data_IF_088648353853
#
_entry.id   IF_088648353853
#
_cell.length_a   1.000
_cell.length_b   1.000
_cell.length_c   1.000
_cell.angle_alpha   90.00
_cell.angle_beta   90.00
_cell.angle_gamma   90.00
#
_symmetry.space_group_name_H-M   'P 1'
#
loop_
_entity.id
_entity.type
_entity.pdbx_description
1 polymer ?
#
# COMPACT_ATOMS: atom_id res chain seq x y z
N UNK A 1 -17.37 -5.21 -13.20
CA UNK A 1 -16.24 -5.25 -11.84
C UNK A 1 -15.36 -4.26 -12.36
N UNK A 2 -15.16 -3.11 -11.49
CA UNK A 2 -14.34 -2.15 -11.60
C UNK A 2 -12.69 -3.11 -11.06
N UNK A 3 -11.92 -3.02 -12.00
CA UNK A 3 -10.44 -4.00 -11.74
C UNK A 3 -9.91 -3.48 -10.50
N UNK A 4 -9.58 -4.02 -9.29
CA UNK A 4 -9.17 -3.27 -8.16
C UNK A 4 -7.59 -3.61 -7.86
N UNK A 5 -7.11 -2.50 -7.27
CA UNK A 5 -5.48 -2.45 -7.28
C UNK A 5 -5.30 -3.34 -6.16
N UNK A 6 -4.24 -3.51 -6.46
CA UNK A 6 -3.78 -4.71 -4.63
C UNK A 6 -3.64 -3.75 -3.99
N UNK A 7 -3.91 -4.61 -2.85
CA UNK A 7 -4.16 -4.27 -1.03
C UNK A 7 -5.53 -3.74 -0.66
N UNK A 8 -6.26 -2.97 -2.28
CA UNK A 8 -7.85 -2.72 -2.37
C UNK A 8 -8.97 -3.66 -2.09
N UNK A 9 -9.58 -3.66 -1.04
CA UNK A 9 -11.04 -4.01 -1.14
C UNK A 9 -11.66 -4.52 0.01
N UNK A 10 -13.06 -4.71 -0.47
CA UNK A 10 -14.07 -4.97 1.56
C UNK A 10 -13.41 -6.43 1.25
N UNK A 11 -12.32 -6.93 1.74
CA UNK A 11 -12.21 -8.33 2.01
C UNK A 11 -12.78 -9.08 3.29
N UNK A 12 -12.61 -7.66 4.38
CA UNK A 12 -13.36 -7.63 5.78
C UNK A 12 -14.20 -7.09 6.19
N UNK A 13 -15.02 -7.33 6.69
CA UNK A 13 -16.61 -6.64 7.70
C UNK A 13 -15.29 -5.88 8.77
N UNK A 14 -14.87 -4.91 8.58
CA UNK A 14 -14.04 -3.98 9.56
C UNK A 14 -14.47 -4.05 11.16
N UNK A 15 -16.04 -4.55 11.31
CA UNK A 15 -16.30 -4.47 12.76
C UNK A 15 -16.52 -3.46 13.27
N UNK A 16 -16.17 -1.82 13.06
CA UNK A 16 -16.06 -0.89 13.64
C UNK A 16 -16.92 -0.83 15.28
N UNK A 17 -18.02 -1.23 15.02
CA UNK A 17 -19.09 -0.92 16.89
C UNK A 17 -18.47 -2.02 17.14
N UNK A 18 -18.00 -3.19 16.89
CA UNK A 18 -17.33 -4.02 18.39
C UNK A 18 -15.77 -4.11 18.49
N UNK A 19 -15.44 -3.04 18.06
CA UNK A 19 -14.07 -2.78 18.75
C UNK A 19 -13.86 -1.96 20.34
N UNK A 20 -15.45 -1.88 20.72
CA UNK A 20 -15.46 -0.88 21.90
C UNK A 20 -16.48 -2.24 23.01
N UNK A 21 -16.72 -2.85 22.18
CA UNK A 21 -17.69 -3.85 22.96
C UNK A 21 -16.45 -5.12 24.09
N UNK A 22 -16.38 -4.94 25.25
CA UNK A 22 -15.42 -5.52 25.77
C UNK A 22 -15.79 -6.99 26.11
N UNK A 23 -17.20 -7.51 25.72
CA UNK A 23 -17.53 -8.71 26.39
C UNK A 23 -17.43 -9.37 24.92
N UNK A 24 -18.20 -8.76 23.78
CA UNK A 24 -17.12 -9.19 22.51
C UNK A 24 -16.37 -9.36 21.79
N UNK A 25 -15.30 -8.67 22.69
CA UNK A 25 -13.41 -8.67 22.44
C UNK A 25 -13.07 -9.52 23.09
N UNK A 26 -13.51 -10.17 24.06
CA UNK A 26 -13.15 -11.15 25.34
C UNK A 26 -13.02 -12.84 24.16
N UNK A 27 -14.93 -12.72 24.26
CA UNK A 27 -15.41 -13.87 23.86
C UNK A 27 -14.42 -14.18 22.12
N UNK A 28 -14.05 -12.97 20.88
CA UNK A 28 -13.45 -13.14 19.58
C UNK A 28 -11.86 -13.95 20.48
N UNK A 29 -11.47 -13.23 21.36
CA UNK A 29 -9.73 -13.65 21.71
C UNK A 29 -9.75 -15.87 22.27
N UNK A 30 -11.27 -16.50 22.70
CA UNK A 30 -11.56 -17.01 23.35
C UNK A 30 -12.23 -18.14 22.00
N UNK A 31 -12.56 -18.01 20.61
CA UNK A 31 -12.74 -18.20 19.65
C UNK A 31 -11.99 -19.08 19.50
N UNK A 32 -11.95 -20.14 19.21
CA UNK A 32 -10.76 -20.70 17.80
C UNK A 32 -11.05 -20.75 16.48
N UNK A 33 -12.14 -20.00 16.14
CA UNK A 33 -12.26 -19.65 14.67
C UNK A 33 -11.32 -18.35 14.48
N UNK A 34 -11.20 -17.59 15.61
CA UNK A 34 -10.17 -16.51 15.37
C UNK A 34 -8.72 -16.64 14.71
N UNK A 35 -8.47 -15.95 13.94
CA UNK A 35 -7.04 -16.03 13.60
C UNK A 35 -6.11 -14.75 13.55
N UNK A 36 -4.81 -15.14 13.98
CA UNK A 36 -3.79 -14.38 14.13
C UNK A 36 -2.89 -14.15 13.02
N UNK A 37 -2.65 -12.52 12.80
CA UNK A 37 -1.62 -12.58 11.21
C UNK A 37 -0.66 -11.90 11.45
N UNK A 38 1.08 -12.70 11.73
CA UNK A 38 1.87 -12.38 12.29
C UNK A 38 2.43 -11.76 11.05
N UNK A 39 3.39 -10.55 12.14
CA UNK A 39 4.40 -9.37 11.57
C UNK A 39 5.62 -9.34 12.36
N UNK A 40 6.30 -9.67 11.76
CA UNK A 40 7.71 -9.83 12.22
C UNK A 40 8.83 -9.00 11.07
N UNK A 41 9.49 -7.97 11.63
CA UNK A 41 10.50 -6.66 10.72
C UNK A 41 9.84 -6.62 9.64
N UNK A 42 8.47 -6.19 9.36
CA UNK A 42 7.57 -5.89 8.91
C UNK A 42 7.32 -6.68 7.57
N UNK A 43 7.64 -8.19 7.81
CA UNK A 43 7.45 -9.05 7.06
C UNK A 43 6.76 -9.95 7.67
N UNK A 44 5.49 -10.74 6.64
CA UNK A 44 4.37 -11.39 6.22
C UNK A 44 4.24 -13.04 6.48
N UNK A 45 4.03 -13.67 7.95
CA UNK A 45 4.11 -15.20 7.08
C UNK A 45 3.49 -15.96 6.19
N UNK A 46 4.38 -16.29 5.25
CA UNK A 46 4.17 -16.83 4.12
C UNK A 46 3.95 -18.49 3.61
N UNK A 47 3.28 -19.34 3.15
CA UNK A 47 4.08 -20.40 2.80
C UNK A 47 4.77 -20.61 1.39
N UNK A 48 5.74 -21.44 1.79
CA UNK A 48 6.88 -21.56 0.59
C UNK A 48 6.04 -21.99 -0.43
N UNK A 49 6.74 -22.11 -1.66
CA UNK A 49 6.27 -22.68 -3.37
C UNK A 49 6.71 -21.45 -3.69
N UNK A 50 6.06 -21.62 -5.29
CA UNK A 50 5.86 -20.89 -6.53
C UNK A 50 4.11 -20.17 -6.35
N UNK A 51 3.05 -20.30 -5.73
CA UNK A 51 2.02 -20.06 -5.12
C UNK A 51 1.78 -19.64 -4.02
N UNK A 52 3.12 -18.94 -3.45
CA UNK A 52 2.46 -18.78 -1.68
C UNK A 52 1.49 -17.98 -1.55
N UNK A 53 0.68 -18.62 -0.22
CA UNK A 53 -0.39 -17.99 0.72
C UNK A 53 -0.61 -17.08 1.67
N UNK A 54 -0.86 -16.53 2.06
CA UNK A 54 -0.57 -16.09 3.96
C UNK A 54 -0.88 -17.09 4.83
N UNK A 55 -0.16 -16.90 5.59
CA UNK A 55 -0.26 -18.00 7.15
C UNK A 55 -0.59 -17.33 8.31
N UNK A 56 -1.74 -17.73 8.78
CA UNK A 56 -2.33 -16.95 9.85
C UNK A 56 -2.03 -18.57 10.97
N UNK A 57 -1.78 -17.73 12.02
CA UNK A 57 -2.16 -18.87 13.52
C UNK A 57 -3.17 -18.66 14.43
N UNK A 58 -3.40 -20.13 15.16
CA UNK A 58 -4.72 -19.80 15.83
C UNK A 58 -4.04 -18.92 17.11
N UNK A 59 -4.80 -18.65 17.89
CA UNK A 59 -4.88 -17.32 19.01
C UNK A 59 -4.11 -18.32 20.18
N UNK A 60 -4.79 -19.81 20.05
CA UNK A 60 -4.33 -20.66 21.52
C UNK A 60 -2.30 -20.74 20.85
N UNK A 61 -2.17 -20.86 20.09
CA UNK A 61 -0.86 -21.02 19.63
C UNK A 61 0.34 -19.67 19.90
N UNK A 62 -0.36 -18.06 20.63
CA UNK A 62 0.65 -17.76 20.48
C UNK A 62 0.47 -17.44 21.76
N UNK A 63 2.01 -17.01 22.58
CA UNK A 63 2.15 -17.09 24.27
C UNK A 63 0.78 -16.39 24.89
N UNK A 64 0.69 -16.67 26.08
CA UNK A 64 -1.00 -16.53 26.74
C UNK A 64 -0.74 -15.07 27.14
N UNK A 65 0.84 -14.48 27.64
CA UNK A 65 0.63 -13.60 27.87
C UNK A 65 0.88 -12.15 26.69
N UNK A 66 0.24 -12.85 25.60
CA UNK A 66 0.68 -11.86 24.50
C UNK A 66 -0.51 -12.01 23.57
N UNK A 67 -1.81 -12.46 24.25
CA UNK A 67 -3.15 -12.89 23.90
C UNK A 67 -3.94 -12.17 24.33
N UNK A 68 -3.67 -10.52 24.99
CA UNK A 68 -4.62 -9.57 24.94
C UNK A 68 -4.85 -8.82 24.31
N UNK A 69 -5.77 -7.98 24.85
CA UNK A 69 -6.53 -6.98 23.64
C UNK A 69 -5.50 -5.72 23.32
N UNK A 70 -4.50 -5.75 24.14
CA UNK A 70 -3.81 -4.67 24.18
C UNK A 70 -2.32 -5.02 23.10
N UNK A 71 -1.93 -6.45 22.56
CA UNK A 71 -1.07 -6.93 21.94
C UNK A 71 -1.70 -7.50 20.77
N UNK A 72 -3.20 -7.59 20.52
CA UNK A 72 -3.69 -7.87 19.64
C UNK A 72 -4.51 -6.28 18.93
N UNK A 73 -5.04 -6.33 17.48
CA UNK A 73 -4.99 -5.31 16.60
C UNK A 73 -6.46 -5.90 16.20
N UNK A 74 -7.51 -6.09 16.35
CA UNK A 74 -8.37 -5.91 15.25
C UNK A 74 -8.90 -5.55 14.24
N UNK A 75 -8.58 -6.50 13.11
CA UNK A 75 -8.68 -6.05 11.95
C UNK A 75 -9.87 -6.01 11.10
N UNK A 76 -10.98 -7.06 11.73
CA UNK A 76 -12.32 -7.27 11.40
C UNK A 76 -12.46 -9.37 11.04
N UNK A 77 -13.54 -8.73 10.63
CA UNK A 77 -14.22 -10.31 10.52
C UNK A 77 -14.67 -10.84 9.31
N UNK A 78 -14.31 -11.71 8.66
CA UNK A 78 -14.97 -12.63 7.23
C UNK A 78 -15.78 -13.98 8.18
N UNK A 79 -17.38 -13.27 7.55
CA UNK A 79 -18.41 -14.51 8.22
C UNK A 79 -18.05 -14.69 9.30
N UNK A 80 -17.66 -15.99 10.45
CA UNK A 80 -17.52 -16.31 11.32
C UNK A 80 -16.37 -16.46 12.18
N UNK A 81 -14.91 -15.92 11.04
CA UNK A 81 -13.49 -15.60 11.58
C UNK A 81 -13.37 -13.91 12.28
N UNK A 82 -12.55 -13.93 12.96
CA UNK A 82 -12.56 -12.62 13.48
C UNK A 82 -10.67 -12.70 13.23
N UNK A 83 -9.83 -11.55 12.48
CA UNK A 83 -8.68 -11.02 12.45
C UNK A 83 -8.55 -10.58 13.14
N UNK A 84 -6.94 -10.53 13.44
CA UNK A 84 -6.27 -9.75 14.75
C UNK A 84 -4.59 -9.92 14.06
N UNK A 85 -4.32 -8.54 13.55
CA UNK A 85 -2.53 -8.71 13.79
C UNK A 85 -1.69 -8.51 15.00
N UNK A 86 -0.89 -9.45 14.73
CA UNK A 86 -0.01 -9.65 15.98
C UNK A 86 1.23 -8.95 15.40
N UNK A 87 2.07 -8.44 16.46
CA UNK A 87 3.55 -7.37 16.12
C UNK A 87 4.48 -8.76 16.76
N UNK A 88 5.48 -9.44 16.20
CA UNK A 88 6.27 -10.08 16.50
C UNK A 88 7.38 -9.27 17.16
N UNK A 89 7.40 -8.88 17.99
CA UNK A 89 8.68 -7.87 18.77
C UNK A 89 10.14 -9.13 19.22
N UNK A 90 10.33 -9.38 18.26
CA UNK A 90 11.25 -10.36 18.61
C UNK A 90 12.71 -9.92 17.72
N UNK A 91 13.93 -9.88 18.15
CA UNK A 91 15.15 -9.46 17.40
C UNK A 91 15.62 -10.47 16.58
N UNK A 92 15.68 -11.55 17.38
CA UNK A 92 15.82 -13.20 16.23
C UNK A 92 14.62 -13.52 15.76
N UNK A 93 14.92 -14.25 14.44
CA UNK A 93 13.85 -14.75 13.90
C UNK A 93 12.90 -16.15 14.81
N UNK A 94 11.78 -15.39 14.62
CA UNK A 94 10.83 -16.67 15.19
C UNK A 94 11.12 -17.67 15.33
N UNK A 95 10.71 -19.14 15.81
CA UNK A 95 10.85 -20.18 15.15
C UNK A 95 9.77 -20.70 14.26
N UNK A 96 9.76 -20.98 12.93
CA UNK A 96 8.71 -20.61 11.87
C UNK A 96 8.31 -22.86 11.87
N UNK A 97 7.21 -22.54 11.54
CA UNK A 97 6.48 -23.30 11.43
C UNK A 97 7.16 -24.36 9.94
N UNK A 98 7.04 -25.06 9.37
CA UNK A 98 7.25 -25.82 8.82
C UNK A 98 6.62 -25.42 7.07
N UNK A 99 7.40 -25.38 6.56
CA UNK A 99 6.58 -24.85 4.72
C UNK A 99 6.50 -23.68 4.66
N UNK A 100 6.88 -22.66 5.63
CA UNK A 100 6.72 -21.26 5.83
C UNK A 100 7.89 -20.49 5.89
N UNK A 101 7.85 -19.34 5.61
CA UNK A 101 8.86 -18.32 5.72
C UNK A 101 7.96 -16.94 5.78
N UNK A 102 9.15 -15.66 6.80
CA UNK A 102 8.51 -14.48 6.61
C UNK A 102 9.09 -13.24 5.71
N UNK A 103 8.26 -12.67 4.45
CA UNK A 103 8.73 -12.36 3.33
C UNK A 103 8.34 -10.85 3.71
N UNK A 104 9.14 -10.35 2.85
CA UNK A 104 8.59 -8.46 2.43
C UNK A 104 6.99 -8.62 1.38
N UNK A 105 6.52 -8.17 2.24
CA UNK A 105 5.20 -8.60 1.21
C UNK A 105 5.08 -7.36 -0.56
N UNK A 106 5.94 -6.35 -0.59
CA UNK A 106 6.71 -5.76 -1.65
C UNK A 106 6.55 -6.84 -2.61
N UNK A 107 7.74 -7.86 -2.42
CA UNK A 107 8.06 -8.87 -3.64
C UNK A 107 6.87 -10.08 -3.51
N UNK A 108 6.11 -10.15 -2.46
CA UNK A 108 4.96 -11.57 -2.90
C UNK A 108 3.84 -10.74 -3.00
N UNK A 109 3.47 -9.83 -3.10
CA UNK A 109 2.09 -9.20 -3.16
C UNK A 109 1.22 -9.68 -4.38
N UNK A 110 2.16 -9.38 -5.35
CA UNK A 110 1.68 -9.93 -6.68
C UNK A 110 1.34 -11.24 -6.89
N UNK A 111 1.71 -12.55 -6.29
CA UNK A 111 1.69 -13.73 -6.39
C UNK A 111 0.88 -14.33 -5.14
N UNK A 112 0.14 -13.36 -4.49
CA UNK A 112 -0.78 -13.93 -3.32
C UNK A 112 -2.40 -13.55 -4.00
N UNK A 113 -3.11 -14.16 -3.79
CA UNK A 113 -4.53 -13.71 -3.61
C UNK A 113 -5.15 -12.33 -3.04
N UNK A 114 -5.73 -11.75 -4.22
CA UNK A 114 -5.81 -10.07 -3.70
C UNK A 114 -6.26 -9.86 -2.38
N UNK A 115 -7.26 -10.22 -1.88
CA UNK A 115 -7.83 -10.64 -0.50
C UNK A 115 -6.69 -10.46 0.39
N UNK A 116 -5.88 -12.10 0.37
CA UNK A 116 -4.83 -12.29 1.07
C UNK A 116 -3.88 -11.43 1.13
N UNK A 117 -3.40 -10.61 0.43
CA UNK A 117 -2.40 -9.49 0.37
C UNK A 117 -2.87 -8.50 0.97
N UNK A 118 -4.35 -7.80 0.87
CA UNK A 118 -5.17 -6.61 1.20
C UNK A 118 -4.98 -6.87 2.70
N UNK A 119 -5.11 -8.14 3.17
CA UNK A 119 -5.11 -8.62 4.98
C UNK A 119 -4.03 -7.96 5.36
N UNK A 120 -2.77 -8.75 4.65
CA UNK A 120 -1.23 -8.72 5.46
C UNK A 120 -0.80 -7.17 5.18
N UNK A 121 -1.35 -6.79 4.32
CA UNK A 121 -1.21 -5.20 3.91
C UNK A 121 -1.85 -4.42 4.85
N UNK A 122 -2.93 -4.64 5.50
CA UNK A 122 -3.38 -3.91 6.38
C UNK A 122 -3.25 -4.71 7.88
N UNK A 123 -2.81 -5.36 7.72
CA UNK A 123 -2.34 -5.72 9.21
C UNK A 123 -0.76 -4.89 9.34
N UNK A 124 0.07 -5.29 8.70
CA UNK A 124 1.45 -4.37 8.54
C UNK A 124 1.23 -3.24 8.90
N UNK A 125 0.44 -2.36 8.16
CA UNK A 125 -0.23 -0.95 8.51
C UNK A 125 -0.45 -0.53 9.53
N UNK A 126 -1.41 -1.23 10.12
CA UNK A 126 -1.62 -1.11 11.52
C UNK A 126 -0.76 -1.21 12.38
N UNK A 127 0.40 -2.39 12.23
CA UNK A 127 1.18 -2.61 13.49
C UNK A 127 2.87 -1.64 13.14
N UNK A 128 2.84 -0.90 12.42
CA UNK A 128 3.77 0.19 11.48
C UNK A 128 3.52 1.33 12.02
N UNK A 129 2.01 1.32 12.08
CA UNK A 129 1.55 2.49 12.97
C UNK A 129 1.45 2.81 14.61
N UNK A 130 1.22 1.67 14.98
CA UNK A 130 1.24 1.42 16.68
C UNK A 130 3.16 1.67 17.01
N UNK A 131 3.79 0.79 16.38
CA UNK A 131 5.25 0.66 16.73
C UNK A 131 5.82 2.19 16.45
N UNK A 132 4.95 3.36 15.86
CA UNK A 132 5.81 5.18 15.71
C UNK A 132 5.06 5.69 16.34
N UNK A 133 4.09 5.16 17.02
CA UNK A 133 3.27 6.10 17.71
C UNK A 133 3.09 5.99 18.97
N UNK A 134 4.53 4.98 19.34
CA UNK A 134 4.63 4.37 20.94
C UNK A 134 4.29 5.56 21.87
N UNK A 135 4.93 6.82 21.62
CA UNK A 135 4.53 8.28 22.61
C UNK A 135 3.90 9.12 22.18
N UNK A 136 3.07 10.09 23.00
CA UNK A 136 2.17 10.92 22.56
C UNK A 136 3.06 12.28 22.05
N UNK A 137 2.44 12.79 20.93
CA UNK A 137 3.00 13.61 20.03
C UNK A 137 2.67 14.76 20.90
N UNK A 138 2.10 15.25 21.44
CA UNK A 138 1.58 16.36 22.05
C UNK A 138 2.01 16.20 23.79
N UNK A 139 2.80 15.72 24.36
CA UNK A 139 3.15 15.82 25.56
C UNK A 139 4.40 14.74 26.62
N UNK A 140 4.71 13.95 25.09
CA UNK A 140 5.84 12.69 24.80
C UNK A 140 5.70 11.55 26.01
N UNK A 141 4.87 11.59 26.43
CA UNK A 141 4.28 10.23 27.88
C UNK A 141 3.78 8.72 26.56
N UNK A 142 3.99 7.62 27.39
CA UNK A 142 3.61 6.73 26.41
C UNK A 142 2.03 6.53 26.47
N UNK A 143 1.76 5.87 25.39
CA UNK A 143 0.53 5.81 24.75
C UNK A 143 0.03 4.47 24.85
N UNK A 144 -0.92 4.12 25.15
CA UNK A 144 -1.89 2.65 25.37
C UNK A 144 -2.82 2.34 24.06
N UNK A 145 -3.16 1.16 23.81
CA UNK A 145 -3.77 0.78 22.52
C UNK A 145 -5.18 0.53 23.02
N UNK A 146 -6.32 1.55 22.40
CA UNK A 146 -7.78 1.24 22.94
C UNK A 146 -8.33 0.71 21.69
N UNK A 147 -9.94 0.70 21.38
CA UNK A 147 -10.89 0.72 20.63
C UNK A 147 -10.31 -0.58 19.75
N UNK A 148 -9.85 -1.66 19.84
CA UNK A 148 -9.43 -3.05 19.68
C UNK A 148 -8.16 -2.64 18.61
N UNK A 149 -7.36 -1.32 19.17
CA UNK A 149 -5.83 -1.16 18.65
C UNK A 149 -6.40 -0.11 17.72
N UNK A 150 -6.85 0.64 16.96
CA UNK A 150 -7.52 1.73 16.29
C UNK A 150 -7.21 3.09 16.79
N UNK A 151 -7.13 2.80 17.99
CA UNK A 151 -6.47 4.57 18.72
C UNK A 151 -5.64 4.02 19.73
N UNK A 152 -4.49 5.27 20.06
CA UNK A 152 -3.44 5.14 21.23
C UNK A 152 -4.20 6.18 22.05
N UNK A 153 -3.85 6.22 22.86
CA UNK A 153 -4.80 6.86 24.14
C UNK A 153 -3.06 7.17 25.06
N UNK A 154 -2.79 8.84 25.14
CA UNK A 154 -1.80 9.43 26.01
C UNK A 154 -2.22 8.69 27.50
N UNK A 155 -1.36 8.22 28.08
CA UNK A 155 -1.47 7.84 29.58
C UNK A 155 -1.26 8.56 30.89
N UNK A 156 -1.28 10.05 30.02
CA UNK A 156 -1.14 11.27 30.87
C UNK A 156 -2.22 11.61 31.21
N UNK A 157 -3.08 11.50 32.34
CA UNK A 157 -4.58 11.99 32.74
C UNK A 157 -4.88 13.47 32.71
N UNK A 158 -4.04 14.22 32.59
CA UNK A 158 -4.06 15.68 31.93
C UNK A 158 -3.86 15.96 30.48
N UNK A 159 -3.37 15.04 29.91
CA UNK A 159 -3.51 14.87 28.69
C UNK A 159 -4.34 14.23 27.84
N UNK A 160 -4.29 13.12 27.78
CA UNK A 160 -5.54 11.75 27.46
C UNK A 160 -5.88 11.99 25.86
N UNK A 161 -4.82 12.64 25.35
CA UNK A 161 -4.82 12.61 23.61
C UNK A 161 -4.79 11.32 22.91
N UNK A 162 -5.84 11.37 22.19
CA UNK A 162 -5.98 10.12 20.82
C UNK A 162 -5.16 10.28 19.84
N UNK A 163 -4.90 9.38 19.48
CA UNK A 163 -3.97 8.78 18.29
C UNK A 163 -4.70 8.24 17.62
N UNK A 164 -4.86 8.31 15.81
CA UNK A 164 -5.50 7.56 14.94
C UNK A 164 -4.53 7.16 13.94
N UNK A 165 -4.64 5.78 13.41
CA UNK A 165 -4.21 5.70 12.00
C UNK A 165 -3.54 6.88 11.32
N UNK A 166 -2.48 7.09 10.82
CA UNK A 166 -1.85 8.22 9.90
C UNK A 166 -1.99 7.20 8.45
N UNK A 167 -2.38 8.11 7.48
CA UNK A 167 -2.04 7.60 5.85
C UNK A 167 -1.23 9.04 5.33
N UNK A 168 -0.89 8.52 4.87
CA UNK A 168 0.09 9.90 3.85
C UNK A 168 -0.44 9.77 2.33
N UNK A 169 -1.21 10.69 2.27
CA UNK A 169 -1.70 10.24 0.48
C UNK A 169 -0.47 11.31 -0.49
N UNK A 170 -0.60 10.73 -1.43
CA UNK A 170 0.23 10.82 -2.41
C UNK A 170 -0.59 10.40 -3.69
N UNK A 171 -0.08 11.73 -4.51
CA UNK A 171 -0.73 11.64 -5.93
C UNK A 171 0.39 10.47 -6.81
N UNK A 172 -0.72 10.12 -7.70
CA UNK A 172 0.16 9.76 -8.66
C UNK A 172 -0.56 9.70 -10.64
N UNK A 173 0.07 10.34 -11.19
CA UNK A 173 -0.74 10.51 -12.59
C UNK A 173 0.23 10.05 -13.59
N UNK A 174 -0.75 9.91 -14.39
CA UNK A 174 -0.25 9.99 -15.82
C UNK A 174 -0.57 10.76 -16.95
N UNK A 175 0.50 11.48 -17.38
CA UNK A 175 0.33 13.22 -18.22
C UNK A 175 0.82 12.20 -19.24
N UNK A 176 -0.77 13.13 -20.29
CA UNK A 176 -0.75 12.64 -22.05
C UNK A 176 -1.08 14.18 -22.59
N UNK A 177 -0.69 13.99 -24.03
CA UNK A 177 -0.96 14.65 -24.72
C UNK A 177 -1.74 13.98 -25.79
N UNK A 178 -2.52 12.95 -25.50
CA UNK A 178 -3.45 12.05 -25.93
C UNK A 178 -2.38 10.95 -27.18
N UNK A 179 -1.82 11.11 -27.69
CA UNK A 179 -0.35 9.45 -28.81
C UNK A 179 0.68 9.53 -27.86
N UNK A 180 1.18 10.45 -26.81
CA UNK A 180 2.49 9.91 -26.15
C UNK A 180 1.89 10.28 -24.62
N UNK A 181 2.47 9.40 -23.31
CA UNK A 181 2.72 9.86 -22.22
C UNK A 181 3.91 10.15 -21.79
N UNK A 182 3.79 10.92 -20.72
CA UNK A 182 5.15 11.28 -19.72
C UNK A 182 5.44 10.36 -18.79
N UNK A 183 6.67 9.68 -18.71
CA UNK A 183 7.17 8.66 -17.58
C UNK A 183 8.66 9.41 -16.88
N UNK A 184 8.84 9.57 -15.69
CA UNK A 184 9.73 9.59 -15.22
C UNK A 184 11.06 8.56 -14.66
N UNK A 185 12.17 9.13 -14.39
CA UNK A 185 12.91 7.85 -13.51
C UNK A 185 14.21 8.70 -12.39
N UNK A 186 13.98 7.83 -11.36
CA UNK A 186 14.93 8.25 -10.56
C UNK A 186 16.31 7.28 -10.69
N UNK A 187 17.15 8.25 -10.38
CA UNK A 187 18.62 7.82 -10.46
C UNK A 187 19.00 6.18 -9.92
N UNK A 188 18.26 6.02 -8.61
CA UNK A 188 18.21 5.12 -7.59
C UNK A 188 17.67 3.79 -8.44
N UNK A 189 16.70 3.98 -9.41
CA UNK A 189 16.31 2.69 -9.97
C UNK A 189 16.80 1.80 -11.40
N UNK A 190 16.58 1.33 -11.43
CA UNK A 190 17.56 -0.05 -12.33
C UNK A 190 17.28 0.85 -13.79
N UNK A 191 18.18 0.52 -14.38
CA UNK A 191 18.57 1.46 -15.81
C UNK A 191 16.93 1.14 -16.85
N UNK A 192 16.59 1.73 -17.67
CA UNK A 192 15.35 2.21 -18.23
C UNK A 192 14.13 1.92 -17.67
N UNK A 193 14.25 1.81 -16.15
CA UNK A 193 12.76 1.39 -15.56
C UNK A 193 12.30 3.10 -15.36
N UNK A 194 10.89 2.92 -16.24
CA UNK A 194 10.14 4.31 -16.22
C UNK A 194 8.94 4.34 -14.96
N UNK A 195 8.24 5.18 -14.84
CA UNK A 195 7.10 5.57 -14.14
C UNK A 195 6.13 6.07 -14.22
N UNK A 196 5.02 6.59 -13.94
CA UNK A 196 4.08 7.81 -14.20
C UNK A 196 4.83 9.14 -12.64
N UNK A 197 4.79 9.69 -12.79
CA UNK A 197 5.10 11.09 -11.83
C UNK A 197 4.33 10.82 -10.39
N UNK A 198 4.63 10.80 -9.45
CA UNK A 198 3.82 10.99 -8.21
C UNK A 198 4.57 11.76 -7.43
N UNK A 199 3.73 12.29 -5.94
CA UNK A 199 4.52 13.14 -4.75
C UNK A 199 3.58 13.07 -3.76
N UNK A 200 3.81 13.97 -3.08
CA UNK A 200 2.83 13.73 -1.55
C UNK A 200 2.15 15.16 -1.56
N UNK A 201 1.05 14.89 -0.89
CA UNK A 201 -0.05 16.20 -0.64
C UNK A 201 0.53 16.73 0.01
N UNK A 202 1.01 18.48 0.24
CA UNK A 202 1.07 19.51 0.74
C UNK A 202 -0.31 19.99 1.67
N UNK A 203 -0.03 20.14 2.97
CA UNK A 203 -1.36 21.03 3.94
C UNK A 203 -1.39 22.71 2.89
N UNK A 204 -2.83 22.10 2.41
CA UNK A 204 -3.73 23.38 1.88
C UNK A 204 -3.98 23.03 0.60
N UNK A 205 -3.31 22.41 0.22
CA UNK A 205 -3.43 21.90 -1.50
C UNK A 205 -4.75 20.79 -1.48
N UNK A 206 -5.31 21.13 -2.82
CA UNK A 206 -6.57 20.02 -3.37
C UNK A 206 -5.87 18.88 -3.94
N UNK A 207 -5.97 17.96 -4.56
CA UNK A 207 -5.60 16.85 -5.09
C UNK A 207 -4.96 17.30 -6.44
N UNK A 208 -5.94 17.98 -6.82
CA UNK A 208 -5.61 18.63 -7.99
C UNK A 208 -4.57 19.43 -8.19
N UNK A 209 -4.52 20.42 -7.30
CA UNK A 209 -3.43 21.26 -7.48
C UNK A 209 -1.68 20.64 -6.87
N UNK A 210 -2.34 19.23 -6.18
CA UNK A 210 -1.17 18.73 -6.15
C UNK A 210 -0.01 17.76 -7.55
N UNK A 211 -1.24 17.18 -8.18
CA UNK A 211 -1.06 17.12 -9.37
C UNK A 211 -0.05 17.65 -10.09
N UNK A 212 -1.18 19.19 -10.78
CA UNK A 212 -0.38 20.24 -11.46
C UNK A 212 1.34 20.74 -10.53
N UNK A 213 0.86 20.33 -9.43
CA UNK A 213 2.86 21.52 -8.48
C UNK A 213 4.00 20.38 -9.02
N UNK A 214 3.21 19.20 -8.36
CA UNK A 214 4.50 17.69 -8.80
C UNK A 214 4.85 17.37 -10.34
N UNK A 215 3.91 17.81 -11.12
CA UNK A 215 3.90 17.92 -12.89
C UNK A 215 5.37 19.08 -12.95
N UNK A 216 4.58 20.05 -12.74
CA UNK A 216 5.31 21.19 -12.74
C UNK A 216 7.19 21.09 -12.75
N UNK A 217 7.09 20.90 -10.81
CA UNK A 217 7.97 20.60 -10.25
C UNK A 217 9.58 19.88 -10.52
N UNK A 218 9.05 18.65 -11.16
CA UNK A 218 9.34 17.48 -11.48
C UNK A 218 10.04 17.66 -12.95
N UNK A 219 9.22 17.83 -14.22
CA UNK A 219 8.69 17.74 -15.05
C UNK A 219 9.29 19.33 -15.71
N UNK A 220 8.75 20.50 -15.17
CA UNK A 220 8.19 21.51 -15.81
C UNK A 220 6.60 21.46 -16.73
N UNK A 221 6.17 20.84 -16.93
CA UNK A 221 5.23 20.41 -18.22
C UNK A 221 4.01 21.44 -17.04
N UNK A 222 3.24 22.12 -17.89
CA UNK A 222 2.17 22.48 -17.33
C UNK A 222 0.85 21.35 -17.79
N UNK A 223 -0.04 21.44 -16.93
CA UNK A 223 -1.27 20.18 -16.91
C UNK A 223 -3.14 20.65 -16.76
N UNK A 224 -3.98 20.30 -17.60
CA UNK A 224 -5.22 20.74 -17.31
C UNK A 224 -6.14 19.37 -17.21
N UNK A 225 -7.05 19.52 -16.92
CA UNK A 225 -8.21 18.24 -17.05
C UNK A 225 -7.35 17.16 -16.13
N UNK A 226 -7.28 17.39 -14.73
CA UNK A 226 -7.10 16.13 -13.71
C UNK A 226 -7.96 15.76 -13.60
N UNK A 227 -8.03 14.28 -13.64
CA UNK A 227 -9.43 13.35 -13.69
C UNK A 227 -8.69 12.36 -12.86
N UNK A 228 -9.79 12.10 -11.38
CA UNK A 228 -9.39 10.91 -10.58
C UNK A 228 -9.47 9.64 -11.52
N UNK A 229 -8.73 8.68 -11.44
CA UNK A 229 -8.22 7.53 -11.62
C UNK A 229 -9.02 5.86 -10.83
N UNK A 230 -8.10 5.92 -9.78
CA UNK A 230 -8.13 4.92 -8.94
C UNK A 230 -7.41 5.54 -7.32
N UNK A 231 -7.64 4.20 -6.77
CA UNK A 231 -6.50 4.79 -5.19
C UNK A 231 -6.20 3.56 -4.95
N UNK A 232 -4.93 3.06 -4.82
CA UNK A 232 -3.47 1.86 -4.22
C UNK A 232 -3.03 2.20 -2.34
N UNK A 233 -3.83 1.34 -1.64
CA UNK A 233 -3.11 1.16 -0.49
C UNK A 233 -1.66 1.05 -0.56
N UNK A 234 -0.73 1.73 0.26
CA UNK A 234 0.48 1.33 -0.15
C UNK A 234 1.22 1.49 0.98
N UNK A 235 1.16 0.43 1.80
CA UNK A 235 1.90 -0.21 3.26
C UNK A 235 3.17 -0.21 3.47
N UNK A 236 3.47 1.02 3.00
CA UNK A 236 5.48 0.97 2.99
C UNK A 236 5.91 2.21 3.28
N UNK A 237 5.38 3.00 3.84
CA UNK A 237 4.61 2.30 5.37
C UNK A 237 3.56 2.84 5.24
N UNK A 238 2.66 3.69 4.91
CA UNK A 238 1.18 4.05 5.06
C UNK A 238 0.76 5.41 4.04
N UNK A 239 1.43 5.11 2.56
CA UNK A 239 0.91 6.11 1.77
C UNK A 239 -0.72 5.22 1.45
N UNK A 240 -1.10 6.14 0.96
CA UNK A 240 -2.11 6.35 0.22
C UNK A 240 -2.31 6.89 -0.97
N UNK A 241 -1.91 5.67 -2.53
CA UNK A 241 -1.29 6.30 -3.56
C UNK A 241 -3.08 7.02 -4.37
N UNK A 242 -3.14 8.33 -4.55
CA UNK A 242 -4.13 8.46 -5.50
C UNK A 242 -3.95 8.84 -6.76
N UNK A 243 -4.47 7.62 -7.83
CA UNK A 243 -4.28 7.84 -9.21
C UNK A 243 -5.10 8.94 -9.92
N UNK A 244 -3.87 9.26 -10.89
CA UNK A 244 -4.98 10.74 -11.98
C UNK A 244 -4.85 10.47 -13.15
N UNK A 245 -5.27 10.73 -13.60
CA UNK A 245 -4.90 11.25 -15.75
C UNK A 245 -5.03 13.15 -15.69
N UNK A 246 -4.00 13.54 -16.45
CA UNK A 246 -4.16 14.70 -16.89
C UNK A 246 -3.59 14.64 -18.18
N UNK A 247 -4.17 15.98 -18.83
CA UNK A 247 -3.71 16.58 -20.19
C UNK A 247 -2.74 17.62 -19.99
N UNK A 248 -1.53 17.29 -20.97
CA UNK A 248 -0.38 18.54 -21.46
C UNK A 248 -0.77 19.42 -22.00
N UNK A 249 -0.63 20.46 -21.39
CA UNK A 249 -0.65 21.79 -21.62
C UNK A 249 0.14 22.17 -22.59
N UNK A 250 1.54 21.78 -21.50
CA UNK A 250 3.27 22.10 -22.65
C UNK A 250 3.91 20.72 -22.78
N UNK A 251 4.85 20.73 -23.48
CA UNK A 251 5.42 19.57 -23.89
C UNK A 251 6.96 19.53 -23.76
N UNK A 252 7.62 20.46 -23.26
CA UNK A 252 9.39 20.77 -23.59
C UNK A 252 9.25 20.42 -22.06
N UNK A 253 10.12 18.79 -22.10
CA UNK A 253 10.54 18.75 -20.11
C UNK A 253 11.69 19.46 -20.11
N UNK A 254 11.65 20.08 -18.75
CA UNK A 254 13.02 20.40 -17.85
C UNK A 254 12.61 20.26 -16.69
N UNK A 255 13.70 19.51 -16.30
CA UNK A 255 13.96 18.58 -14.83
C UNK A 255 14.49 19.89 -13.83
N UNK A 256 13.84 20.21 -13.00
CA UNK A 256 13.94 21.19 -11.91
C UNK A 256 14.33 20.88 -11.28
N UNK A 257 14.34 19.92 -10.26
CA UNK A 257 14.64 19.43 -9.16
C UNK A 257 15.29 18.11 -9.38
N UNK A 258 15.98 17.99 -8.30
CA UNK A 258 17.23 16.47 -8.70
C UNK A 258 16.36 15.33 -8.31
N UNK A 259 14.98 15.13 -8.41
CA UNK A 259 14.24 13.46 -8.12
C UNK A 259 14.69 13.11 -8.94
N UNK A 260 14.07 13.42 -10.31
CA UNK A 260 14.31 12.61 -11.59
C UNK A 260 15.66 12.60 -12.32
N UNK A 261 16.26 11.65 -12.33
CA UNK A 261 17.43 11.31 -13.55
C UNK A 261 16.88 12.18 -15.01
N UNK A 262 15.73 10.97 -15.18
CA UNK A 262 15.53 11.43 -16.48
C UNK A 262 13.81 11.52 -16.35
N UNK A 263 13.15 12.46 -17.39
CA UNK A 263 11.66 12.54 -17.85
C UNK A 263 11.47 12.36 -19.40
N UNK A 264 10.53 11.87 -20.18
CA UNK A 264 10.74 11.69 -21.71
C UNK A 264 9.44 11.32 -22.09
N UNK A 265 8.86 11.37 -22.99
CA UNK A 265 7.56 10.62 -23.95
C UNK A 265 7.66 9.81 -24.34
N UNK A 266 6.74 9.11 -24.09
CA UNK A 266 6.82 7.84 -25.06
C UNK A 266 5.23 7.11 -25.49
N UNK A 267 5.88 6.96 -27.21
CA UNK A 267 4.36 6.54 -27.79
C UNK A 267 4.31 5.63 -27.50
N UNK A 268 3.22 4.73 -27.58
CA UNK A 268 2.52 3.59 -27.64
C UNK A 268 3.20 2.42 -28.15
N UNK A 269 4.17 3.01 -29.25
CA UNK A 269 5.05 1.66 -30.08
C UNK A 269 6.59 1.77 -29.29
N UNK A 270 6.90 2.74 -28.60
CA UNK A 270 8.20 3.32 -28.56
C UNK A 270 7.90 2.50 -26.84
N UNK A 271 7.18 2.21 -26.02
CA UNK A 271 6.96 1.97 -24.40
C UNK A 271 7.16 -0.05 -24.72
N UNK A 272 6.74 0.07 -26.14
CA UNK A 272 6.81 -1.41 -26.15
C UNK A 272 8.31 -2.14 -27.01
N UNK A 273 8.69 -1.07 -27.23
CA UNK A 273 9.86 -1.60 -28.64
C UNK A 273 11.71 -1.10 -27.82
N UNK A 274 11.44 -0.06 -27.24
CA UNK A 274 12.55 0.78 -26.68
C UNK A 274 13.04 0.03 -25.66
N UNK A 275 12.50 -0.65 -24.59
CA UNK A 275 13.20 -1.86 -23.37
C UNK A 275 12.71 -0.88 -22.33
N UNK A 276 11.86 -0.23 -22.50
CA UNK A 276 11.67 0.55 -20.82
C UNK A 276 10.85 -0.89 -20.23
N UNK A 277 11.47 -0.64 -18.96
CA UNK A 277 11.16 -1.39 -17.94
C UNK A 277 10.04 -0.74 -16.99
N UNK A 278 8.58 -1.07 -17.35
CA UNK A 278 7.45 -0.69 -16.64
C UNK A 278 7.62 -1.43 -15.14
N UNK A 279 6.95 -0.28 -14.58
CA UNK A 279 6.24 -0.68 -13.21
C UNK A 279 5.82 -1.96 -12.82
N UNK A 280 6.26 -2.28 -11.33
CA UNK A 280 5.74 -3.54 -11.38
C UNK A 280 4.28 -4.07 -11.80
N UNK A 281 3.36 -4.94 -12.25
CA UNK A 281 2.35 -4.82 -12.53
C UNK A 281 0.98 -4.67 -11.66
N UNK A 282 1.81 -4.81 -10.49
CA UNK A 282 0.66 -4.58 -9.17
C UNK A 282 0.24 -3.61 -8.44
N UNK A 283 1.46 -2.47 -9.38
CA UNK A 283 1.58 -0.45 -9.13
C UNK A 283 0.01 -0.49 -9.78
N UNK A 284 -0.28 1.07 -8.92
CA UNK A 284 -0.96 1.74 -9.96
C UNK A 284 -0.56 2.47 -10.49
N UNK A 285 0.32 2.59 -10.99
CA UNK A 285 1.49 3.27 -12.10
C UNK A 285 1.43 2.47 -13.44
N UNK A 286 1.70 1.17 -13.00
CA UNK A 286 1.52 -0.09 -14.10
C UNK A 286 -0.38 0.52 -14.99
N UNK A 287 -1.02 0.26 -13.84
CA UNK A 287 -2.40 0.42 -14.22
C UNK A 287 -2.41 1.41 -14.95
N UNK A 288 -2.12 2.87 -14.54
CA UNK A 288 -2.13 3.59 -15.18
C UNK A 288 -1.98 4.13 -16.43
N UNK A 289 -0.44 3.43 -16.76
CA UNK A 289 0.18 3.13 -17.92
C UNK A 289 -0.61 1.93 -19.25
N UNK A 290 -1.16 0.88 -18.40
CA UNK A 290 -1.91 0.14 -19.13
C UNK A 290 -3.02 0.40 -19.70
N UNK A 291 -4.33 1.14 -19.00
CA UNK A 291 -5.19 1.43 -19.20
C UNK A 291 -5.54 3.01 -20.17
N UNK A 292 -3.94 3.44 -20.31
CA UNK A 292 -3.84 4.56 -21.58
C UNK A 292 -3.43 3.90 -22.41
N UNK A 293 -3.16 3.01 -22.55
CA UNK A 293 -2.07 2.17 -23.73
C UNK A 293 -3.05 1.54 -24.24
N UNK A 294 -4.06 0.35 -23.57
CA UNK A 294 -5.07 0.09 -23.96
C UNK A 294 -6.40 0.79 -24.64
N UNK A 295 -6.58 2.12 -24.24
CA UNK A 295 -7.52 3.03 -24.70
C UNK A 295 -7.55 3.45 -26.30
N UNK A 296 -5.84 3.37 -26.56
CA UNK A 296 -5.32 3.81 -28.24
C UNK A 296 -4.30 2.62 -28.94
N UNK A 297 -4.72 1.54 -28.17
CA UNK A 297 -4.04 0.22 -29.11
C UNK A 297 -5.04 -0.54 -29.17
N UNK A 298 -4.88 -1.57 -30.84
CA UNK A 298 -5.66 -2.93 -30.59
C UNK A 298 -5.51 -3.76 -30.13
N UNK A 299 -4.33 -4.20 -29.23
CA UNK A 299 -3.79 -5.16 -28.74
C UNK A 299 -3.41 -4.42 -27.59
N UNK A 300 -3.67 -5.23 -26.18
CA UNK A 300 -3.59 -5.03 -25.06
C UNK A 300 -2.18 -4.83 -24.74
N UNK A 301 -1.45 -4.17 -23.50
CA UNK A 301 -0.16 -3.88 -23.25
C UNK A 301 0.26 -5.39 -22.73
N UNK A 302 -0.63 -5.66 -21.64
CA UNK A 302 -0.21 -6.79 -21.58
C UNK A 302 -0.17 -8.26 -22.12
N UNK A 303 -0.67 -8.34 -23.26
CA UNK A 303 -0.86 -9.21 -24.42
C UNK A 303 0.86 -8.95 -25.13
N UNK A 304 1.18 -8.26 -25.24
CA UNK A 304 2.44 -7.66 -25.94
C UNK A 304 3.62 -8.21 -25.39
N UNK A 305 3.71 -7.78 -23.96
CA UNK A 305 4.51 -8.19 -22.73
C UNK A 305 4.67 -9.33 -22.45
N UNK A 306 3.48 -10.05 -22.60
CA UNK A 306 3.72 -11.68 -22.96
C UNK A 306 4.25 -11.97 -23.61
N UNK A 307 4.14 -11.40 -25.21
CA UNK A 307 4.76 -12.53 -26.17
C UNK A 307 6.20 -12.24 -26.57
N UNK A 308 6.70 -10.64 -26.04
CA UNK A 308 8.18 -10.48 -25.66
C UNK A 308 8.45 -11.30 -25.03
N UNK A 309 8.38 -12.06 -24.27
CA UNK A 309 8.91 -12.57 -22.90
C UNK A 309 8.72 -14.46 -23.30
N UNK A 310 8.51 -14.84 -24.60
CA UNK A 310 8.49 -16.02 -25.47
C UNK A 310 9.46 -16.23 -26.49
N UNK A 311 9.49 -14.92 -27.06
CA UNK A 311 10.97 -14.88 -27.93
C UNK A 311 12.58 -14.89 -27.37
#
# INVERSE_FOLDING_TARGET
>A
MQQRNIFAGPYLDRAAHLRQDPAWFTAALADERSRAIPVWNSRSLITEGDTPRARYLELRDLPPERCTGADLILLGRAGDTSYFAYDIESIEPPVLLPGTRFEDLRLVAALLPIDEAGLLGYARAMISWQRRHRFCGSCGMKTLPAKGGHVLVCTNSSCRHEQFPRLDPAIIVLVSDGEQALLGRQASWPVGRYSTIAGFVEPGESLEDAVAREVLEETGIEVDRVEYHSSQPWPFPASLMLGFTAHAVTTEVHLRDQELEDARWFTRAALTSDGALLPPRQSISYRLIEDWFDAGSGIPLRDILASAKRS
#
